data_IF_541334495945
#
_entry.id   IF_541334495945
#
_cell.length_a   1.000
_cell.length_b   1.000
_cell.length_c   1.000
_cell.angle_alpha   90.00
_cell.angle_beta   90.00
_cell.angle_gamma   90.00
#
_symmetry.space_group_name_H-M   'P 1'
#
loop_
_entity.id
_entity.type
_entity.pdbx_description
1 polymer ?
#
# COMPACT_ATOMS: atom_id res chain seq x y z
N UNK A 1 -12.55 -15.54 3.96
CA UNK A 1 -12.18 -14.76 5.39
C UNK A 1 -10.83 -14.12 4.10
N UNK A 2 -10.07 -14.76 3.45
CA UNK A 2 -8.65 -14.10 3.05
C UNK A 2 -8.58 -12.87 2.55
N UNK A 3 -9.81 -13.55 1.34
CA UNK A 3 -10.19 -12.46 0.18
C UNK A 3 -10.99 -11.06 0.71
N UNK A 4 -11.78 -11.69 1.48
CA UNK A 4 -12.07 -9.95 2.18
C UNK A 4 -11.23 -9.01 3.17
N UNK A 5 -9.74 -9.61 3.86
CA UNK A 5 -8.83 -8.87 4.24
C UNK A 5 -8.02 -8.57 2.91
N UNK A 6 -7.68 -9.23 2.29
CA UNK A 6 -7.70 -8.85 0.71
C UNK A 6 -8.02 -7.35 0.33
N UNK A 7 -9.16 -8.06 0.32
CA UNK A 7 -10.04 -6.34 -0.07
C UNK A 7 -9.85 -4.97 0.37
N UNK A 8 -10.18 -5.70 1.66
CA UNK A 8 -10.23 -4.12 2.50
C UNK A 8 -8.63 -3.67 2.63
N UNK A 9 -7.25 -4.29 2.46
CA UNK A 9 -6.30 -4.40 2.62
C UNK A 9 -5.57 -3.19 1.22
N UNK A 10 -6.37 -3.66 0.12
CA UNK A 10 -6.41 -2.78 -1.37
C UNK A 10 -6.74 -1.88 -1.33
N UNK A 11 -8.20 -1.87 -0.71
CA UNK A 11 -8.91 -0.12 -0.33
C UNK A 11 -8.11 0.86 0.93
N UNK A 12 -7.30 0.00 1.57
CA UNK A 12 -6.16 1.17 2.50
C UNK A 12 -4.76 1.38 1.76
N UNK A 13 -4.59 0.68 0.68
CA UNK A 13 -3.46 0.64 -0.10
C UNK A 13 -3.65 1.69 -1.10
N UNK A 14 -5.00 2.03 -1.69
CA UNK A 14 -5.21 2.82 -2.94
C UNK A 14 -5.71 3.86 -1.81
N UNK A 15 -6.25 4.36 -0.77
CA UNK A 15 -6.49 5.71 0.30
C UNK A 15 -5.52 6.24 0.84
N UNK A 16 -4.30 5.36 1.07
CA UNK A 16 -2.95 5.65 1.76
C UNK A 16 -2.54 6.54 0.56
N UNK A 17 -2.12 5.78 -0.93
CA UNK A 17 -1.82 6.65 -1.92
C UNK A 17 -2.74 8.14 -2.26
N UNK A 18 -3.85 7.98 -2.09
CA UNK A 18 -4.17 9.12 -2.53
C UNK A 18 -4.72 10.39 -1.02
N UNK A 19 -4.08 9.46 -0.07
CA UNK A 19 -3.64 10.33 1.11
C UNK A 19 -2.61 11.35 1.28
N UNK A 20 -1.26 10.36 0.82
CA UNK A 20 -0.10 11.12 -0.19
C UNK A 20 0.16 11.92 -0.82
N UNK A 21 -0.37 11.69 -2.04
CA UNK A 21 -0.51 12.25 -3.12
C UNK A 21 -1.41 14.11 -2.39
N UNK A 22 -2.17 13.98 -1.82
CA UNK A 22 -2.90 15.04 -1.22
C UNK A 22 -1.66 15.72 -0.25
N UNK A 23 -1.12 15.05 0.22
CA UNK A 23 -0.37 15.48 1.74
C UNK A 23 1.47 16.47 1.10
N UNK A 24 1.22 15.79 -0.36
CA UNK A 24 2.45 16.67 -0.97
C UNK A 24 1.95 17.68 -2.00
N UNK A 25 0.83 17.66 -2.46
CA UNK A 25 0.05 18.96 -2.76
C UNK A 25 -0.23 20.22 -2.10
N UNK A 26 -0.64 19.63 -0.60
CA UNK A 26 -1.09 20.57 0.02
C UNK A 26 -2.27 20.92 -0.02
N UNK A 27 -3.33 19.80 -0.67
CA UNK A 27 -4.59 19.92 -0.78
C UNK A 27 -4.75 19.16 0.58
N UNK A 28 -6.81 19.41 1.08
CA UNK A 28 -6.97 18.62 2.52
C UNK A 28 -7.15 17.24 2.20
N UNK A 29 -6.63 16.39 3.25
CA UNK A 29 -6.54 15.27 3.63
C UNK A 29 -7.33 14.82 4.17
N UNK A 30 -9.08 15.49 4.81
CA UNK A 30 -9.68 15.16 5.67
C UNK A 30 -10.30 13.69 4.89
N UNK A 31 -10.83 13.56 3.19
CA UNK A 31 -11.33 12.73 2.88
C UNK A 31 -10.94 11.30 2.97
N UNK A 32 -9.51 11.31 2.08
CA UNK A 32 -8.78 9.95 2.48
C UNK A 32 -8.19 9.63 3.63
N UNK A 33 -8.10 10.59 4.52
CA UNK A 33 -8.21 10.20 6.38
C UNK A 33 -8.85 9.60 6.58
N UNK A 34 -10.40 10.23 7.05
CA UNK A 34 -11.26 9.23 6.93
C UNK A 34 -11.64 7.77 6.25
N UNK A 35 -11.55 7.63 4.76
CA UNK A 35 -11.57 6.44 4.20
C UNK A 35 -10.43 5.49 4.66
N UNK A 36 -9.20 5.96 5.00
CA UNK A 36 -7.91 4.88 5.68
C UNK A 36 -8.30 4.37 6.77
N UNK A 37 -9.09 5.43 7.81
CA UNK A 37 -9.65 5.04 9.38
C UNK A 37 -10.60 4.06 9.22
N UNK A 38 -11.57 4.55 8.32
CA UNK A 38 -12.71 3.54 7.93
C UNK A 38 -12.34 2.09 7.68
N UNK A 39 -11.59 1.94 6.61
CA UNK A 39 -10.54 0.61 5.86
C UNK A 39 -9.98 -0.20 7.27
N UNK A 40 -9.16 0.63 7.88
CA UNK A 40 -8.39 0.08 9.12
C UNK A 40 -9.38 -0.66 10.19
N UNK A 41 -10.67 0.23 10.31
CA UNK A 41 -12.06 -0.32 11.26
C UNK A 41 -12.61 -1.83 10.59
N UNK A 42 -12.94 -1.51 9.34
CA UNK A 42 -12.75 -3.00 8.48
C UNK A 42 -12.14 -3.49 8.18
N UNK A 43 -10.93 -3.78 8.34
CA UNK A 43 -9.92 -4.81 8.35
C UNK A 43 -9.87 -5.40 10.08
N UNK A 44 -9.79 -4.79 11.05
CA UNK A 44 -10.20 -5.60 12.39
C UNK A 44 -11.58 -6.20 12.63
N UNK A 45 -12.66 -5.78 11.77
CA UNK A 45 -13.87 -6.75 11.78
C UNK A 45 -13.60 -7.67 11.21
N UNK A 46 -12.91 -7.86 9.76
CA UNK A 46 -12.79 -8.98 8.81
C UNK A 46 -12.05 -9.79 9.49
N UNK A 47 -10.74 -9.75 10.40
CA UNK A 47 -10.18 -10.65 11.52
C UNK A 47 -10.89 -11.16 12.20
N UNK A 48 -11.56 -10.77 12.81
CA UNK A 48 -12.59 -11.29 14.26
C UNK A 48 -13.02 -12.77 13.52
N UNK A 49 -12.46 -13.75 14.15
CA UNK A 49 -12.48 -15.13 14.05
C UNK A 49 -11.99 -15.57 12.79
N UNK A 50 -10.75 -15.11 12.63
CA UNK A 50 -9.89 -15.31 11.26
C UNK A 50 -8.75 -14.97 11.13
N UNK A 51 -7.76 -14.67 12.01
CA UNK A 51 -6.46 -13.93 12.63
C UNK A 51 -5.81 -14.59 13.07
N UNK A 52 -6.13 -15.99 13.74
CA UNK A 52 -5.62 -17.48 14.13
C UNK A 52 -5.25 -17.79 13.02
N UNK A 53 -6.04 -18.33 11.88
CA UNK A 53 -6.28 -19.37 11.07
C UNK A 53 -5.35 -18.32 9.58
N UNK A 54 -5.61 -17.49 9.38
CA UNK A 54 -4.44 -16.86 8.78
C UNK A 54 -3.32 -16.50 9.44
N UNK A 55 -2.61 -16.51 10.67
CA UNK A 55 -1.48 -16.32 10.77
C UNK A 55 -1.21 -14.81 10.83
N UNK A 56 -2.18 -14.31 11.27
CA UNK A 56 -1.98 -12.66 10.95
C UNK A 56 -2.46 -11.61 12.36
N UNK A 57 -2.17 -12.56 13.62
CA UNK A 57 -2.16 -12.34 14.83
C UNK A 57 -0.81 -11.33 14.99
N UNK A 58 -0.76 -10.34 16.12
CA UNK A 58 0.58 -9.95 16.44
C UNK A 58 1.79 -10.69 16.63
N UNK A 59 0.81 -11.67 17.37
CA UNK A 59 1.98 -12.46 17.61
C UNK A 59 2.77 -13.57 17.30
N UNK A 60 1.81 -14.00 16.09
CA UNK A 60 1.71 -14.90 14.75
C UNK A 60 3.43 -14.23 13.58
N UNK A 61 2.77 -13.11 13.77
CA UNK A 61 3.84 -11.88 12.30
C UNK A 61 5.47 -12.19 13.48
N UNK A 62 4.95 -11.40 14.62
CA UNK A 62 6.02 -11.58 15.01
C UNK A 62 7.00 -12.46 15.30
N UNK A 63 6.21 -13.65 15.81
CA UNK A 63 7.25 -15.29 15.51
C UNK A 63 8.17 -15.21 14.31
N UNK A 64 7.84 -14.33 13.35
CA UNK A 64 8.11 -14.48 11.83
C UNK A 64 9.44 -13.10 11.43
N UNK A 65 9.06 -12.33 12.64
CA UNK A 65 9.89 -10.96 12.28
C UNK A 65 9.16 -9.91 11.21
N UNK A 66 7.87 -10.09 11.62
CA UNK A 66 6.88 -8.75 10.55
C UNK A 66 6.14 -8.73 11.70
N UNK A 67 6.35 -8.47 12.66
CA UNK A 67 5.67 -7.90 14.03
C UNK A 67 5.07 -6.15 13.12
N UNK A 68 5.89 -5.77 12.83
CA UNK A 68 5.98 -4.12 12.26
C UNK A 68 4.43 -4.53 11.32
N UNK A 69 4.24 -5.35 10.41
CA UNK A 69 3.14 -5.54 9.45
C UNK A 69 2.01 -5.70 10.20
N UNK A 70 1.95 -5.52 11.34
CA UNK A 70 0.51 -6.32 12.45
C UNK A 70 -0.54 -5.07 11.85
N UNK A 71 -1.60 -5.59 11.56
CA UNK A 71 -2.72 -4.34 11.16
C UNK A 71 -2.97 -3.61 12.03
N UNK A 72 -2.56 -3.30 13.68
CA UNK A 72 -2.65 -2.52 14.43
C UNK A 72 -1.84 -1.36 14.08
N UNK A 73 -0.27 -2.32 14.16
CA UNK A 73 1.09 -1.61 14.51
C UNK A 73 0.72 -0.30 12.85
N UNK A 74 0.35 -1.25 11.83
CA UNK A 74 0.20 -0.50 10.44
C UNK A 74 -0.62 0.85 10.75
N UNK A 75 -2.10 0.59 11.65
CA UNK A 75 -2.55 1.58 12.09
C UNK A 75 -2.29 2.65 12.85
N UNK A 76 -1.50 2.37 13.84
CA UNK A 76 -0.69 2.78 14.67
C UNK A 76 0.60 3.80 14.00
N UNK A 77 0.83 3.27 12.85
CA UNK A 77 2.08 3.87 12.27
C UNK A 77 1.11 5.04 11.39
N UNK A 78 -0.21 4.84 10.55
CA UNK A 78 -0.95 6.12 10.24
C UNK A 78 -1.32 6.68 10.93
N UNK A 79 -2.13 6.87 12.16
CA UNK A 79 -2.31 7.89 12.92
C UNK A 79 -1.25 8.76 13.70
N UNK A 80 -0.27 8.05 13.61
CA UNK A 80 1.30 8.65 14.48
C UNK A 80 1.12 10.06 13.11
N UNK A 81 1.65 9.25 11.97
CA UNK A 81 2.05 10.41 10.56
C UNK A 81 1.00 11.02 10.52
N UNK A 82 -0.41 10.82 10.34
CA UNK A 82 -1.34 11.84 10.55
C UNK A 82 -1.53 12.83 11.70
N UNK A 83 -1.29 12.85 12.87
CA UNK A 83 -0.92 13.64 14.28
C UNK A 83 0.34 14.37 13.54
N UNK A 84 1.36 13.80 13.31
CA UNK A 84 2.85 14.66 13.14
C UNK A 84 2.42 15.75 11.93
N UNK A 85 1.72 15.54 10.49
CA UNK A 85 2.30 15.79 9.36
C UNK A 85 2.20 16.84 9.04
N UNK A 86 1.68 17.97 9.53
CA UNK A 86 2.09 19.80 10.02
C UNK A 86 2.83 20.24 10.08
N UNK A 87 3.71 19.61 11.12
CA UNK A 87 5.37 19.59 11.29
C UNK A 87 6.48 18.92 10.44
N UNK A 88 5.98 18.12 9.80
CA UNK A 88 7.24 17.00 8.94
C UNK A 88 7.60 17.66 7.98
N UNK A 89 8.83 17.65 8.09
CA UNK A 89 9.60 17.86 6.87
C UNK A 89 9.25 17.07 5.62
N UNK A 90 9.79 17.95 4.36
CA UNK A 90 9.67 16.83 3.73
C UNK A 90 9.80 15.63 3.01
N UNK A 91 11.08 15.58 3.61
CA UNK A 91 12.00 14.23 3.21
C UNK A 91 11.97 12.96 4.10
N UNK A 92 11.08 13.43 5.70
CA UNK A 92 10.55 12.86 6.65
C UNK A 92 9.32 11.90 6.22
N UNK A 93 8.25 13.26 5.63
CA UNK A 93 6.98 13.15 5.08
C UNK A 93 7.03 11.79 4.54
N UNK A 94 7.77 11.96 3.39
CA UNK A 94 7.59 11.41 2.28
C UNK A 94 8.42 9.77 2.82
N UNK A 95 9.77 9.76 3.61
CA UNK A 95 9.89 8.72 4.09
C UNK A 95 8.59 7.98 5.16
N UNK A 96 8.32 8.49 5.70
CA UNK A 96 6.92 7.84 6.55
C UNK A 96 6.07 7.11 5.93
N UNK A 97 5.74 8.11 4.77
CA UNK A 97 4.44 7.76 3.67
C UNK A 97 5.03 6.39 2.67
N UNK A 98 6.35 6.38 2.25
CA UNK A 98 6.46 4.73 1.94
C UNK A 98 6.86 4.10 2.62
N UNK A 99 7.09 4.05 4.23
CA UNK A 99 7.19 3.16 4.68
C UNK A 99 6.29 2.16 4.83
N UNK A 100 4.72 2.95 4.91
CA UNK A 100 3.47 2.57 5.12
C UNK A 100 3.25 1.79 4.47
N UNK A 101 3.25 2.59 3.17
CA UNK A 101 2.96 1.63 1.83
C UNK A 101 3.30 0.54 1.52
N UNK A 102 4.87 0.18 2.26
CA UNK A 102 5.44 -0.93 1.47
C UNK A 102 4.62 -1.88 3.16
N UNK A 103 4.52 -1.30 4.09
CA UNK A 103 3.84 -2.24 4.92
C UNK A 103 2.74 -2.89 4.84
N UNK A 104 1.79 -2.14 4.31
CA UNK A 104 0.33 -2.65 3.90
C UNK A 104 0.92 -3.45 2.68
N UNK A 105 1.02 -2.64 1.51
CA UNK A 105 2.10 -3.75 0.63
C UNK A 105 2.50 -5.71 1.31
N UNK A 106 3.13 -5.29 2.13
CA UNK A 106 3.77 -6.49 2.54
C UNK A 106 2.91 -7.33 3.54
N UNK A 107 2.03 -6.50 3.86
CA UNK A 107 0.88 -7.29 5.03
C UNK A 107 0.03 -8.05 3.59
N UNK A 108 -0.47 -7.48 2.50
CA UNK A 108 -1.37 -8.08 1.32
C UNK A 108 -0.74 -9.53 0.57
N UNK A 109 0.88 -9.42 0.71
CA UNK A 109 1.41 -10.17 0.42
C UNK A 109 2.08 -11.61 1.11
N UNK A 110 2.10 -11.28 2.54
CA UNK A 110 1.97 -12.64 3.17
C UNK A 110 1.02 -12.82 3.56
N UNK A 111 -0.34 -12.35 3.40
CA UNK A 111 -2.03 -13.07 3.20
C UNK A 111 -1.82 -14.06 2.22
N UNK A 112 -1.61 -13.30 1.22
CA UNK A 112 -1.49 -13.84 -0.41
C UNK A 112 -0.99 -15.37 0.06
N UNK A 113 0.54 -15.81 0.76
CA UNK A 113 1.17 -16.23 0.40
C UNK A 113 0.40 -17.27 1.71
N UNK A 114 0.57 -16.93 2.87
CA UNK A 114 -0.26 -17.66 4.29
C UNK A 114 -1.70 -18.47 3.72
N UNK A 115 -2.82 -17.60 3.09
CA UNK A 115 -3.83 -18.38 2.87
C UNK A 115 -3.75 -19.17 1.91
N UNK A 116 -3.11 -20.22 1.76
CA UNK A 116 -2.93 -20.94 0.53
C UNK A 116 -3.73 -20.84 -1.05
N UNK A 117 -4.04 -19.57 -1.02
CA UNK A 117 -4.86 -19.36 -2.10
C UNK A 117 -4.15 -19.64 -3.73
N UNK A 118 -2.74 -19.36 -3.48
CA UNK A 118 -1.57 -19.79 -4.22
C UNK A 118 -1.72 -20.91 -4.58
N UNK A 119 -2.13 -22.16 -4.36
CA UNK A 119 -2.38 -23.26 -4.19
C UNK A 119 -3.85 -23.71 -5.02
N UNK A 120 -4.80 -22.95 -5.15
CA UNK A 120 -5.49 -23.00 -6.38
C UNK A 120 -4.97 -23.90 -7.36
N UNK A 121 -5.31 -25.17 -7.77
CA UNK A 121 -5.12 -25.54 -8.97
C UNK A 121 -5.62 -25.02 -10.14
N UNK A 122 -6.63 -24.26 -10.13
CA UNK A 122 -7.57 -23.79 -11.14
C UNK A 122 -6.68 -22.78 -11.37
N UNK A 123 -6.48 -22.56 -12.59
CA UNK A 123 -4.99 -21.60 -13.59
C UNK A 123 -5.72 -20.00 -13.09
N UNK A 124 -7.04 -19.93 -13.52
CA UNK A 124 -7.40 -18.63 -13.20
C UNK A 124 -7.48 -18.22 -11.92
N UNK A 125 -8.12 -18.83 -10.77
CA UNK A 125 -7.85 -18.50 -9.65
C UNK A 125 -6.42 -17.86 -9.24
N UNK A 126 -5.55 -18.70 -9.40
CA UNK A 126 -4.16 -18.52 -9.49
C UNK A 126 -3.80 -17.19 -9.67
N UNK A 127 -3.99 -16.77 -11.36
CA UNK A 127 -3.88 -15.86 -12.00
C UNK A 127 -4.87 -14.22 -11.54
N UNK A 128 -5.93 -14.69 -10.68
CA UNK A 128 -6.74 -13.44 -10.39
C UNK A 128 -5.70 -13.40 -8.93
N UNK A 129 -5.33 -14.47 -8.60
CA UNK A 129 -4.69 -13.87 -7.27
C UNK A 129 -3.23 -13.39 -7.13
N UNK A 130 -2.47 -13.47 -8.02
CA UNK A 130 -1.35 -13.01 -8.78
C UNK A 130 -1.32 -11.44 -8.90
N UNK A 131 -2.48 -11.27 -9.54
CA UNK A 131 -2.99 -10.03 -9.49
C UNK A 131 -3.27 -8.96 -8.67
N UNK A 132 -4.08 -9.36 -7.57
CA UNK A 132 -4.45 -8.81 -6.54
C UNK A 132 -3.63 -8.60 -5.61
N UNK A 133 -2.32 -9.76 -5.05
CA UNK A 133 -1.73 -10.11 -4.52
C UNK A 133 0.08 -9.42 -4.54
N UNK A 134 0.58 -9.58 -5.96
CA UNK A 134 1.25 -8.49 -6.04
C UNK A 134 0.70 -7.24 -7.11
N UNK A 135 0.84 -7.75 -8.59
CA UNK A 135 0.72 -7.01 -9.46
C UNK A 135 -0.08 -5.73 -9.33
N UNK A 136 -0.91 -5.64 -8.78
CA UNK A 136 -1.97 -4.58 -8.40
C UNK A 136 -1.13 -3.54 -7.09
N UNK A 137 -1.04 -4.13 -6.08
CA UNK A 137 -0.07 -3.44 -5.22
C UNK A 137 1.22 -2.56 -5.71
N UNK A 138 1.81 -3.48 -6.33
CA UNK A 138 2.50 -3.08 -7.01
C UNK A 138 2.83 -2.12 -7.84
N UNK A 139 1.69 -1.94 -9.08
CA UNK A 139 1.42 -0.55 -9.76
C UNK A 139 0.85 0.55 -9.32
N UNK A 140 0.32 0.33 -7.83
CA UNK A 140 0.05 1.80 -7.14
C UNK A 140 0.98 2.37 -6.59
N UNK A 141 2.22 1.61 -5.96
CA UNK A 141 3.73 2.47 -5.45
C UNK A 141 4.25 2.59 -6.53
N UNK A 142 4.28 2.00 -7.94
CA UNK A 142 4.93 2.68 -9.35
C UNK A 142 4.10 3.61 -9.17
N UNK A 143 3.14 4.04 -9.48
CA UNK A 143 2.41 5.40 -9.59
C UNK A 143 2.57 6.38 -8.39
N UNK A 144 2.46 6.23 -6.95
CA UNK A 144 2.84 7.20 -5.88
C UNK A 144 4.14 7.70 -6.26
N UNK A 145 5.33 6.44 -6.65
CA UNK A 145 6.95 7.21 -7.16
C UNK A 145 6.50 8.23 -8.35
N UNK A 146 5.61 8.04 -9.23
CA UNK A 146 6.01 8.61 -10.15
C UNK A 146 5.33 10.23 -9.54
N UNK A 147 4.34 10.01 -8.96
CA UNK A 147 3.86 10.94 -8.27
C UNK A 147 4.62 11.89 -7.48
N UNK A 148 5.07 11.44 -6.65
CA UNK A 148 6.05 12.29 -6.03
C UNK A 148 7.42 12.76 -6.50
N UNK A 149 7.46 12.09 -7.74
CA UNK A 149 8.73 13.01 -8.08
C UNK A 149 8.10 13.91 -9.15
N UNK A 150 6.40 13.73 -10.03
CA UNK A 150 6.14 14.98 -10.30
C UNK A 150 5.90 16.20 -9.20
N UNK A 151 5.66 15.69 -7.75
CA UNK A 151 5.21 16.98 -6.82
C UNK A 151 6.47 17.60 -6.27
N UNK A 152 7.70 17.38 -6.88
CA UNK A 152 8.76 17.67 -6.96
C UNK A 152 9.12 18.88 -7.68
N UNK A 153 8.30 19.07 -9.13
CA UNK A 153 8.31 19.39 -9.68
C UNK A 153 7.78 20.96 -10.04
N UNK A 154 7.67 22.30 -10.11
CA UNK A 154 6.91 23.18 -9.91
C UNK A 154 5.75 22.97 -10.98
N UNK A 155 5.17 23.75 -11.05
CA UNK A 155 3.81 23.84 -12.10
C UNK A 155 4.54 24.59 -13.31
N UNK A 156 4.31 24.05 -14.62
CA UNK A 156 5.41 24.53 -15.59
C UNK A 156 6.39 24.73 -16.01
N UNK A 157 7.55 24.15 -14.45
CA UNK A 157 8.88 23.94 -15.24
C UNK A 157 8.90 22.24 -15.83
N UNK A 158 10.02 22.44 -16.61
CA UNK A 158 10.47 20.90 -17.13
C UNK A 158 10.89 20.11 -16.34
N UNK A 159 10.53 18.70 -16.14
CA UNK A 159 11.32 17.66 -15.51
C UNK A 159 12.90 18.14 -15.86
N UNK A 160 13.33 17.57 -15.04
CA UNK A 160 15.17 17.89 -14.83
C UNK A 160 15.37 16.24 -15.29
N UNK A 161 16.36 16.18 -16.25
CA UNK A 161 16.24 14.51 -16.67
C UNK A 161 16.67 13.44 -16.52
N UNK A 162 16.50 13.54 -14.62
CA UNK A 162 17.19 12.60 -14.17
C UNK A 162 15.76 12.31 -13.15
N UNK A 163 14.77 13.22 -13.35
CA UNK A 163 13.51 12.79 -12.95
C UNK A 163 12.70 12.41 -14.03
N UNK A 164 12.71 12.43 -15.31
CA UNK A 164 12.21 12.27 -16.58
C UNK A 164 12.38 10.61 -16.85
N UNK A 165 14.18 10.14 -16.54
CA UNK A 165 14.47 9.05 -16.63
C UNK A 165 13.64 8.15 -15.54
N UNK A 166 13.63 8.64 -14.48
CA UNK A 166 13.38 8.13 -13.27
C UNK A 166 11.37 7.61 -13.63
N UNK A 167 11.07 9.01 -13.79
CA UNK A 167 9.38 8.42 -13.91
C UNK A 167 9.13 7.56 -15.71
N UNK A 168 10.29 7.56 -16.54
CA UNK A 168 10.09 6.99 -17.59
C UNK A 168 10.74 5.68 -17.18
N UNK A 169 11.82 5.03 -16.28
CA UNK A 169 11.26 3.58 -15.72
C UNK A 169 10.18 3.27 -14.83
N UNK A 170 9.68 3.88 -14.66
CA UNK A 170 8.25 3.25 -13.26
C UNK A 170 7.30 2.90 -14.38
N UNK A 171 7.04 4.31 -15.55
CA UNK A 171 6.12 3.83 -16.90
C UNK A 171 5.94 2.62 -17.06
N UNK A 172 7.58 1.88 -17.63
CA UNK A 172 7.84 0.39 -18.30
C UNK A 172 7.17 -0.77 -17.53
N UNK A 173 7.93 -0.13 -16.06
CA UNK A 173 7.62 -1.51 -15.33
C UNK A 173 5.53 -1.50 -15.25
N UNK A 174 4.98 -0.38 -15.18
CA UNK A 174 3.64 -0.47 -15.53
C UNK A 174 3.03 -1.31 -15.95
N UNK A 175 4.21 -0.65 -17.61
CA UNK A 175 3.62 -1.68 -18.90
C UNK A 175 3.90 -3.37 -19.03
N UNK A 176 4.58 -3.44 -18.72
CA UNK A 176 5.49 -4.98 -18.63
C UNK A 176 4.16 -5.75 -18.31
N UNK A 177 3.56 -5.97 -17.24
CA UNK A 177 2.81 -6.81 -16.94
C UNK A 177 1.69 -6.83 -17.93
N UNK A 178 1.24 -5.95 -18.80
CA UNK A 178 0.30 -6.02 -19.61
C UNK A 178 0.41 -6.29 -20.84
N UNK A 179 1.87 -6.24 -21.88
CA UNK A 179 2.71 -6.47 -22.93
C UNK A 179 2.78 -7.55 -23.27
N UNK A 180 3.00 -8.48 -22.26
CA UNK A 180 2.92 -10.14 -22.47
C UNK A 180 2.12 -11.06 -22.49
N UNK A 181 1.22 -10.48 -22.85
CA UNK A 181 0.08 -11.71 -23.41
C UNK A 181 -0.13 -11.83 -24.91
#
# INVERSE_FOLDING_TARGET
AGLAQQSVLADILVGLAEYAHRARTGDSVDGPRANVSASFAALASAQEGSAERLSTTPEALEAVDLGSLAPAALEAQFRSLDRDLPGLAGFERETRLRDLLLGVRGLIEYLGDSSMLIQDPDLDSRYLMELTTATIPQSILHIDAALTVAARTSPGATLADKDREEVTSLLRQLKLPLDER
#
